data_IF_872518748605
#
_entry.id   IF_872518748605
#
_cell.length_a   1.000
_cell.length_b   1.000
_cell.length_c   1.000
_cell.angle_alpha   90.00
_cell.angle_beta   90.00
_cell.angle_gamma   90.00
#
_symmetry.space_group_name_H-M   'P 1'
#
loop_
_entity.id
_entity.type
_entity.pdbx_description
1 polymer ?
#
# COMPACT_ATOMS: atom_id res chain seq x y z
N UNK A 1 1.26 -15.23 4.78
CA UNK A 1 1.60 -16.20 3.34
C UNK A 1 2.65 -16.44 3.56
N UNK A 2 2.74 -17.48 2.67
CA UNK A 2 4.07 -18.58 2.29
C UNK A 2 5.19 -17.56 1.78
N UNK A 3 6.34 -17.82 1.50
CA UNK A 3 7.80 -17.45 0.66
C UNK A 3 6.68 -17.62 -0.60
N UNK A 4 6.64 -18.72 -1.34
CA UNK A 4 6.15 -18.45 -2.32
C UNK A 4 4.75 -17.78 -3.02
N UNK A 5 3.83 -17.74 -1.98
CA UNK A 5 3.10 -16.38 -2.26
C UNK A 5 3.46 -15.38 -2.24
N UNK A 6 4.14 -15.09 -1.58
CA UNK A 6 4.75 -13.47 -1.73
C UNK A 6 5.93 -13.54 -2.62
N UNK A 7 6.72 -14.37 -3.21
CA UNK A 7 7.59 -14.32 -4.40
C UNK A 7 6.38 -14.14 -5.72
N UNK A 8 5.37 -14.84 -5.99
CA UNK A 8 4.21 -14.64 -6.93
C UNK A 8 3.47 -13.00 -6.69
N UNK A 9 3.52 -12.83 -5.19
CA UNK A 9 3.22 -11.03 -5.29
C UNK A 9 4.13 -9.97 -5.89
N UNK A 10 5.46 -10.34 -5.40
CA UNK A 10 6.78 -9.55 -6.05
C UNK A 10 6.34 -9.58 -7.35
N UNK A 11 5.95 -11.20 -8.48
CA UNK A 11 6.42 -11.11 -9.52
C UNK A 11 5.11 -10.33 -10.47
N UNK A 12 4.02 -9.76 -9.34
CA UNK A 12 2.56 -8.83 -10.02
C UNK A 12 3.09 -7.37 -9.56
N UNK A 13 4.11 -6.85 -8.99
CA UNK A 13 3.96 -5.67 -8.79
C UNK A 13 5.32 -5.13 -9.56
N UNK A 14 5.31 -3.85 -10.17
CA UNK A 14 6.48 -3.00 -10.65
C UNK A 14 6.85 -2.08 -9.60
N UNK A 15 8.00 -2.74 -9.20
CA UNK A 15 9.00 -2.49 -8.07
C UNK A 15 9.75 -1.65 -8.68
N UNK A 16 9.47 -0.75 -9.62
CA UNK A 16 10.27 0.47 -9.99
C UNK A 16 8.72 1.30 -9.68
N UNK A 17 7.46 1.53 -9.18
CA UNK A 17 6.57 2.08 -8.95
C UNK A 17 6.93 2.93 -7.44
N UNK A 18 6.03 4.45 -7.94
CA UNK A 18 7.11 5.50 -6.65
C UNK A 18 7.17 4.96 -5.49
N UNK A 19 6.05 3.52 -4.77
CA UNK A 19 5.52 3.07 -3.68
C UNK A 19 7.03 2.46 -3.01
N UNK A 20 7.06 1.13 -4.21
CA UNK A 20 8.55 0.71 -3.62
C UNK A 20 9.43 1.16 -3.48
N UNK A 21 9.85 2.29 -4.41
CA UNK A 21 11.02 2.84 -4.51
C UNK A 21 11.22 4.31 -3.08
N UNK A 22 10.37 4.23 -2.79
CA UNK A 22 10.23 4.99 -1.30
C UNK A 22 10.53 4.09 -0.21
N UNK A 23 9.66 3.27 -0.71
CA UNK A 23 9.82 1.81 0.48
C UNK A 23 11.20 1.78 0.67
N UNK A 24 11.80 1.75 -0.25
CA UNK A 24 13.45 0.49 0.06
C UNK A 24 14.26 1.88 -0.06
N UNK A 25 14.12 3.36 -0.18
CA UNK A 25 15.03 4.37 0.36
C UNK A 25 15.24 4.65 1.75
N UNK A 26 16.38 4.58 1.99
CA UNK A 26 17.26 5.13 3.48
C UNK A 26 16.74 6.51 3.52
N UNK A 27 16.96 7.60 2.69
CA UNK A 27 16.18 8.51 2.77
C UNK A 27 14.47 9.33 2.64
N UNK A 28 14.30 8.05 2.51
CA UNK A 28 12.47 8.28 2.48
C UNK A 28 11.89 9.33 3.10
N UNK A 29 10.84 9.87 2.62
CA UNK A 29 10.78 11.09 3.02
C UNK A 29 9.28 11.09 4.12
N UNK A 30 9.25 12.11 5.16
CA UNK A 30 8.53 11.27 6.52
C UNK A 30 7.36 12.07 6.07
N UNK A 31 6.22 11.94 6.83
CA UNK A 31 5.59 13.05 7.37
C UNK A 31 5.19 13.11 8.81
N UNK A 32 4.84 14.12 9.48
CA UNK A 32 4.49 14.43 10.69
C UNK A 32 2.90 13.72 11.37
N UNK A 33 2.95 13.08 12.25
CA UNK A 33 1.70 12.48 12.36
C UNK A 33 1.69 12.25 14.07
N UNK A 34 0.89 13.64 14.37
CA UNK A 34 0.89 13.53 16.01
C UNK A 34 2.14 13.05 16.68
N UNK A 35 3.50 14.61 16.36
CA UNK A 35 4.55 14.17 16.66
C UNK A 35 5.69 13.12 15.95
N UNK A 36 5.39 12.24 15.61
CA UNK A 36 5.99 10.79 15.18
C UNK A 36 5.98 11.27 13.66
N UNK A 37 7.30 10.85 13.18
CA UNK A 37 7.90 11.07 11.44
C UNK A 37 7.46 9.69 11.31
N UNK A 38 6.42 9.78 10.17
CA UNK A 38 5.89 8.29 9.83
C UNK A 38 6.44 8.51 7.89
N UNK A 39 6.85 7.37 7.48
CA UNK A 39 7.25 7.42 6.53
C UNK A 39 6.20 7.26 5.17
N UNK A 40 5.96 8.78 4.54
CA UNK A 40 5.01 8.75 3.73
C UNK A 40 4.53 7.70 2.75
N UNK A 41 5.17 6.85 1.99
CA UNK A 41 4.56 5.79 1.62
C UNK A 41 3.85 5.02 2.42
N UNK A 42 3.91 5.21 3.58
CA UNK A 42 3.00 3.82 4.54
C UNK A 42 2.18 4.73 5.26
N UNK A 43 1.79 6.36 5.27
CA UNK A 43 0.86 6.75 5.30
C UNK A 43 -0.47 7.08 3.95
N UNK A 44 0.27 6.59 3.09
CA UNK A 44 -0.36 6.50 1.81
C UNK A 44 -1.14 5.31 1.84
N UNK A 45 -0.44 4.28 2.03
CA UNK A 45 -0.47 3.07 2.19
C UNK A 45 -2.19 2.69 3.02
N UNK A 46 -1.73 3.13 4.11
CA UNK A 46 -2.97 3.49 5.58
C UNK A 46 -4.14 3.85 5.11
N UNK A 47 -4.08 5.14 4.15
CA UNK A 47 -5.37 6.08 3.76
C UNK A 47 -6.07 5.15 1.85
N UNK A 48 -4.75 4.69 1.35
CA UNK A 48 -5.08 3.78 0.38
C UNK A 48 -6.04 2.78 1.04
N UNK A 49 -5.66 1.99 1.55
CA UNK A 49 -6.87 0.92 2.73
C UNK A 49 -8.32 1.20 2.31
N UNK A 50 -7.82 2.29 3.11
CA UNK A 50 -9.64 2.99 3.66
C UNK A 50 -10.33 3.33 2.01
N UNK A 51 -9.76 4.09 1.54
CA UNK A 51 -10.42 4.34 -0.05
C UNK A 51 -10.58 3.39 -1.04
N UNK A 52 -9.62 2.46 -0.92
CA UNK A 52 -10.12 1.25 -1.83
C UNK A 52 -11.32 0.36 -1.29
N UNK A 53 -11.16 0.09 0.34
CA UNK A 53 -12.67 -0.58 0.67
C UNK A 53 -13.92 0.48 0.36
N UNK A 54 -13.77 1.40 0.33
CA UNK A 54 -14.89 2.77 0.52
C UNK A 54 -15.47 1.88 -1.03
N UNK A 55 -14.58 2.17 -1.97
CA UNK A 55 -14.59 2.03 -3.94
C UNK A 55 -15.02 0.75 -4.01
N UNK A 56 -14.51 -0.50 -3.65
CA UNK A 56 -15.26 -1.76 -3.83
C UNK A 56 -16.23 -2.42 -3.12
N UNK A 57 -16.21 -2.00 -1.67
CA UNK A 57 -17.42 -2.76 -1.10
C UNK A 57 -18.61 -1.57 -1.11
N UNK A 58 -18.36 -0.67 -1.23
CA UNK A 58 -19.62 0.69 -1.28
C UNK A 58 -19.68 1.08 -2.51
N UNK A 59 -18.94 0.50 -3.49
CA UNK A 59 -18.82 1.59 -4.73
C UNK A 59 -18.79 3.11 -4.73
N UNK A 60 -18.71 3.20 -4.21
CA UNK A 60 -18.45 4.97 -3.64
C UNK A 60 -16.57 5.34 -3.92
N UNK A 61 -16.75 6.83 -4.37
CA UNK A 61 -15.54 7.61 -4.66
C UNK A 61 -15.26 8.04 -3.40
N UNK A 62 -13.89 8.31 -2.66
CA UNK A 62 -13.92 9.49 -1.64
C UNK A 62 -13.59 10.57 -1.85
N UNK A 63 -13.65 10.39 -2.96
CA UNK A 63 -13.65 12.26 -3.42
C UNK A 63 -13.58 12.11 -4.80
N UNK A 64 -14.33 13.26 -5.59
CA UNK A 64 -14.37 13.41 -6.72
C UNK A 64 -13.01 13.20 -7.74
N UNK A 65 -12.05 13.64 -7.63
CA UNK A 65 -10.76 13.76 -8.10
C UNK A 65 -9.95 12.22 -8.27
N UNK A 66 -10.56 11.24 -6.96
CA UNK A 66 -9.68 10.43 -6.86
C UNK A 66 -10.26 9.21 -8.21
N UNK A 67 -9.47 8.16 -8.36
CA UNK A 67 -9.16 7.28 -9.34
C UNK A 67 -8.10 5.87 -9.33
N UNK A 68 -8.75 4.78 -9.57
CA UNK A 68 -8.18 4.02 -9.17
C UNK A 68 -7.07 3.68 -10.18
N UNK A 69 -7.15 4.03 -11.68
CA UNK A 69 -5.58 4.36 -12.31
C UNK A 69 -4.62 4.78 -11.26
N UNK A 70 -4.87 6.26 -10.39
CA UNK A 70 -3.72 6.45 -9.97
C UNK A 70 -3.36 5.82 -8.83
N UNK A 71 -3.93 4.78 -8.02
CA UNK A 71 -3.72 3.84 -7.28
C UNK A 71 -2.99 2.91 -7.69
N UNK A 72 -3.48 2.29 -9.19
CA UNK A 72 -2.11 1.28 -9.63
C UNK A 72 -0.86 1.38 -10.53
N UNK A 73 -1.30 2.73 -10.61
CA UNK A 73 0.05 3.67 -10.95
C UNK A 73 1.25 3.89 -10.11
N UNK A 74 0.46 4.23 -8.98
CA UNK A 74 1.81 4.60 -7.63
C UNK A 74 2.30 2.71 -6.81
N UNK A 75 1.47 2.03 -6.70
CA UNK A 75 1.45 0.42 -6.15
C UNK A 75 2.41 -0.44 -7.02
N UNK A 76 2.27 0.17 -8.58
CA UNK A 76 2.73 -0.60 -9.55
C UNK A 76 1.79 -1.73 -9.74
N UNK A 77 0.61 -1.96 -9.14
CA UNK A 77 -0.25 -3.43 -9.29
C UNK A 77 -1.35 -3.12 -10.56
N UNK A 78 -1.56 -4.31 -11.26
CA UNK A 78 -2.49 -4.39 -12.10
C UNK A 78 -3.94 -5.49 -12.03
N UNK A 79 -4.89 -5.33 -12.57
CA UNK A 79 -6.04 -5.99 -11.87
C UNK A 79 -7.08 -5.60 -12.16
N UNK A 80 -8.30 -6.25 -11.84
CA UNK A 80 -9.90 -5.69 -11.86
C UNK A 80 -10.04 -5.20 -10.37
N UNK A 81 -11.04 -4.68 -10.05
CA UNK A 81 -11.42 -3.85 -8.44
C UNK A 81 -11.06 -4.58 -7.18
N UNK A 82 -11.90 -5.57 -7.67
CA UNK A 82 -11.28 -6.55 -6.12
C UNK A 82 -10.05 -7.51 -6.15
N UNK A 83 -9.17 -7.49 -6.95
CA UNK A 83 -7.72 -8.06 -7.20
C UNK A 83 -7.11 -6.44 -6.49
N UNK A 84 -6.97 -5.55 -6.90
CA UNK A 84 -6.78 -4.61 -6.41
C UNK A 84 -6.78 -4.40 -5.04
N UNK A 85 -8.07 -4.36 -4.75
CA UNK A 85 -8.42 -4.43 -3.09
C UNK A 85 -7.93 -5.48 -2.27
N UNK A 86 -7.27 -6.81 -3.00
CA UNK A 86 -6.63 -8.05 -1.97
C UNK A 86 -4.86 -7.35 -2.00
N UNK A 87 -4.31 -7.22 -3.47
CA UNK A 87 -3.50 -6.63 -3.14
C UNK A 87 -2.77 -5.36 -2.17
N UNK A 88 -3.41 -4.88 -1.74
CA UNK A 88 -3.39 -3.38 -1.24
C UNK A 88 -3.84 -4.02 0.22
N UNK A 89 -4.42 -4.95 0.36
CA UNK A 89 -5.18 -5.75 1.96
C UNK A 89 -3.63 -6.30 1.98
N UNK A 90 -3.03 -7.07 1.20
CA UNK A 90 -1.62 -8.11 1.38
C UNK A 90 -0.30 -7.14 1.58
N UNK A 91 -0.49 -5.85 0.99
CA UNK A 91 0.89 -5.01 0.88
C UNK A 91 0.50 -4.67 2.50
N UNK A 92 -0.49 -4.02 3.09
CA UNK A 92 -0.92 -3.79 4.77
C UNK A 92 -0.76 -4.41 5.45
N UNK A 93 -0.89 -5.64 5.33
CA UNK A 93 -0.11 -6.65 6.14
C UNK A 93 0.86 -7.04 6.29
N UNK A 94 1.51 -7.19 5.48
CA UNK A 94 3.00 -7.46 5.47
C UNK A 94 4.16 -6.49 6.03
N UNK A 95 3.39 -5.38 5.47
CA UNK A 95 4.66 -4.04 5.80
C UNK A 95 4.19 -3.74 7.01
N UNK A 96 2.57 -3.77 7.33
CA UNK A 96 2.83 -3.50 9.35
C UNK A 96 2.36 -4.13 10.19
N UNK A 97 2.57 -5.81 9.64
CA UNK A 97 2.54 -7.35 10.86
C UNK A 97 4.12 -6.78 11.25
N UNK A 98 4.99 -6.57 10.29
CA UNK A 98 6.54 -6.55 10.28
C UNK A 98 6.94 -5.64 11.22
N UNK A 99 5.92 -4.57 11.31
CA UNK A 99 6.32 -3.19 11.99
C UNK A 99 5.95 -3.59 14.09
N UNK A 100 4.93 -4.60 13.91
CA UNK A 100 4.04 -5.34 15.11
C UNK A 100 5.17 -6.16 16.31
N UNK A 101 6.00 -6.56 15.37
CA UNK A 101 7.28 -8.02 15.59
C UNK A 101 8.17 -7.07 15.86
N UNK A 102 8.48 -6.02 15.37
CA UNK A 102 9.95 -4.98 15.71
C UNK A 102 9.56 -4.62 17.05
N UNK A 103 8.70 -3.78 17.47
CA UNK A 103 8.10 -3.29 18.53
C UNK A 103 7.78 -4.27 19.75
N UNK A 104 7.77 -5.37 19.71
CA UNK A 104 7.90 -6.37 20.87
C UNK A 104 9.36 -7.13 20.78
N UNK A 105 10.44 -6.76 20.65
CA UNK A 105 11.62 -7.10 20.98
C UNK A 105 12.51 -6.28 21.99
#
# INVERSE_FOLDING_TARGET
MTEAEAEAFEQNVDSSAPFWQELHDEDRPTIKIQGRDVPRCLYILMQTRRDIEMYVDHDTKPQRTWKIGDVKKYFGIKGNKSKVKDLIFTIHDETIGRIKDTDNG
#
